data_IF_429346261967
#
_entry.id   IF_429346261967
#
_cell.length_a   1.000
_cell.length_b   1.000
_cell.length_c   1.000
_cell.angle_alpha   90.00
_cell.angle_beta   90.00
_cell.angle_gamma   90.00
#
_symmetry.space_group_name_H-M   'P 1'
#
loop_
_entity.id
_entity.type
_entity.pdbx_description
1 polymer ?
#
# COMPACT_ATOMS: atom_id res chain seq x y z
N UNK A 1 11.16 -8.19 -14.44
CA UNK A 1 10.58 -7.94 -12.92
C UNK A 1 9.44 -8.56 -12.24
N UNK A 2 9.10 -9.99 -12.37
CA UNK A 2 8.70 -10.23 -11.92
C UNK A 2 7.65 -10.12 -10.01
N UNK A 3 8.76 -9.48 -9.25
CA UNK A 3 8.23 -8.80 -8.01
C UNK A 3 6.94 -7.80 -7.85
N UNK A 4 7.12 -7.12 -9.45
CA UNK A 4 5.93 -6.09 -9.25
C UNK A 4 5.13 -7.17 -9.57
N UNK A 5 4.93 -8.39 -10.25
CA UNK A 5 3.16 -8.70 -10.36
C UNK A 5 2.91 -9.45 -9.56
N UNK A 6 3.78 -9.61 -8.43
CA UNK A 6 3.64 -10.51 -7.09
C UNK A 6 2.97 -9.55 -6.16
N UNK A 7 3.41 -8.47 -6.02
CA UNK A 7 3.21 -7.25 -5.16
C UNK A 7 1.62 -6.82 -5.76
N UNK A 8 1.70 -6.46 -7.02
CA UNK A 8 0.30 -6.40 -7.54
C UNK A 8 -0.92 -7.26 -7.40
N UNK A 9 -0.60 -8.58 -7.63
CA UNK A 9 -1.55 -9.31 -6.92
C UNK A 9 -1.98 -10.29 -5.55
N UNK A 10 -0.85 -10.32 -5.16
CA UNK A 10 -0.87 -10.25 -3.60
C UNK A 10 -0.38 -9.44 -2.56
N UNK A 11 -0.19 -8.41 -2.72
CA UNK A 11 0.57 -7.19 -1.57
C UNK A 11 -0.60 -6.54 -1.11
N UNK A 12 -1.94 -6.56 -1.48
CA UNK A 12 -3.25 -6.38 -0.73
C UNK A 12 -3.06 -7.12 0.42
N UNK A 13 -2.72 -6.73 1.33
CA UNK A 13 -2.34 -7.04 2.63
C UNK A 13 -3.43 -7.12 3.95
N UNK A 14 -4.32 -8.39 4.43
CA UNK A 14 -5.33 -8.47 5.53
C UNK A 14 -4.84 -7.63 7.03
N UNK A 15 -3.66 -7.71 6.59
CA UNK A 15 -2.85 -7.04 8.04
C UNK A 15 -3.07 -5.68 8.23
N UNK A 16 -3.35 -4.89 7.37
CA UNK A 16 -3.25 -3.76 7.53
C UNK A 16 -2.55 -2.62 6.70
N UNK A 17 -2.71 -1.25 7.13
CA UNK A 17 -2.10 -0.70 5.46
C UNK A 17 -0.43 0.16 5.82
N UNK A 18 0.01 -0.36 6.66
CA UNK A 18 0.93 0.30 7.06
C UNK A 18 1.94 0.14 5.97
N UNK A 19 3.81 1.25 6.60
CA UNK A 19 4.33 1.31 5.41
C UNK A 19 5.41 -0.14 5.81
N UNK A 20 5.71 -0.63 7.09
CA UNK A 20 6.68 -1.43 7.41
C UNK A 20 5.89 -2.75 6.73
N UNK A 21 5.23 -2.87 6.46
CA UNK A 21 4.43 -4.79 6.07
C UNK A 21 3.26 -4.51 6.20
N UNK A 22 2.49 -3.34 5.49
CA UNK A 22 1.37 -3.05 4.62
C UNK A 22 1.69 -2.65 3.60
N UNK A 23 0.49 -2.56 3.05
CA UNK A 23 -0.01 -1.84 1.51
C UNK A 23 1.07 -0.47 0.97
N UNK A 24 0.54 0.24 1.86
CA UNK A 24 1.74 1.48 1.52
C UNK A 24 3.28 1.63 1.57
N UNK A 25 4.02 0.46 2.32
CA UNK A 25 5.26 -0.32 1.78
C UNK A 25 4.73 -0.68 0.32
N UNK A 26 4.31 -1.45 0.04
CA UNK A 26 4.27 -1.50 -0.97
C UNK A 26 3.97 -0.88 -2.54
N UNK A 27 3.02 0.50 -2.34
CA UNK A 27 3.04 1.36 -3.19
C UNK A 27 4.61 1.96 -3.62
N UNK A 28 5.40 2.11 -2.43
CA UNK A 28 6.86 2.23 -2.64
C UNK A 28 7.75 1.73 -3.36
N UNK A 29 7.67 0.27 -3.23
CA UNK A 29 8.21 -0.31 -3.95
C UNK A 29 7.89 -0.40 -5.64
N UNK A 30 6.59 -0.05 -6.20
CA UNK A 30 5.95 0.80 -7.48
C UNK A 30 6.62 1.54 -7.68
N UNK A 31 6.80 2.47 -7.01
CA UNK A 31 7.21 4.16 -7.28
C UNK A 31 8.88 4.18 -7.14
N UNK A 32 9.49 3.05 -6.62
CA UNK A 32 11.14 2.54 -6.73
C UNK A 32 10.88 2.44 -8.36
N UNK A 33 10.48 1.34 -9.03
CA UNK A 33 9.93 0.58 -9.95
C UNK A 33 9.70 1.99 -10.78
N UNK A 34 8.73 2.91 -11.14
CA UNK A 34 8.82 3.93 -11.79
C UNK A 34 10.03 4.78 -12.32
N UNK A 35 10.98 5.00 -10.88
CA UNK A 35 12.47 5.97 -10.97
C UNK A 35 12.88 5.40 -12.08
N UNK A 36 13.19 3.87 -11.86
CA UNK A 36 14.43 3.10 -12.74
C UNK A 36 14.03 2.95 -13.80
N UNK A 37 12.53 2.60 -14.25
CA UNK A 37 12.17 1.98 -15.76
C UNK A 37 11.54 3.37 -16.47
N UNK A 38 10.74 4.64 -15.84
CA UNK A 38 9.61 5.36 -16.42
C UNK A 38 8.67 5.01 -17.23
N UNK A 39 8.79 4.01 -16.56
CA UNK A 39 6.88 3.42 -17.31
C UNK A 39 6.00 3.30 -16.60
N UNK A 40 5.11 4.20 -16.76
CA UNK A 40 3.58 4.89 -16.47
C UNK A 40 2.47 3.77 -15.44
N UNK A 41 2.96 2.64 -16.13
CA UNK A 41 2.36 1.33 -15.88
C UNK A 41 3.26 0.96 -13.84
N UNK A 42 3.96 1.43 -13.61
CA UNK A 42 4.62 1.34 -12.54
C UNK A 42 3.89 2.61 -11.56
N UNK A 43 3.60 3.94 -11.87
CA UNK A 43 3.00 5.16 -11.54
C UNK A 43 1.67 4.68 -11.30
N UNK A 44 1.06 3.83 -12.14
CA UNK A 44 -0.15 3.85 -11.82
C UNK A 44 -0.82 3.19 -11.15
N UNK A 45 -0.37 1.62 -10.70
CA UNK A 45 0.22 0.55 -9.67
C UNK A 45 0.71 1.62 -8.13
N UNK A 46 1.30 2.03 -8.08
CA UNK A 46 1.87 3.13 -7.00
C UNK A 46 0.67 3.95 -6.67
N UNK A 47 -0.07 4.83 -7.62
CA UNK A 47 -1.48 5.77 -7.19
C UNK A 47 -2.23 4.63 -6.88
N UNK A 48 -2.66 3.83 -7.45
CA UNK A 48 -3.80 2.66 -6.80
C UNK A 48 -3.28 2.15 -5.52
N UNK A 49 -2.35 1.76 -4.77
CA UNK A 49 -2.11 1.28 -3.64
C UNK A 49 -1.49 2.40 -2.58
N UNK A 50 -1.69 3.68 -2.86
CA UNK A 50 -1.43 4.76 -2.37
C UNK A 50 -2.26 5.20 -1.53
N UNK A 51 -2.38 5.44 0.04
CA UNK A 51 -3.25 6.20 0.82
C UNK A 51 -3.85 6.98 0.46
N UNK A 52 -3.58 7.48 -0.56
CA UNK A 52 -3.80 9.06 -1.33
C UNK A 52 -5.37 8.64 -2.13
N UNK A 53 -5.00 7.70 -2.84
CA UNK A 53 -6.51 6.88 -3.63
C UNK A 53 -7.84 6.88 -3.43
N UNK A 54 -8.55 7.86 -3.28
CA UNK A 54 -9.83 8.06 -2.67
C UNK A 54 -10.67 6.91 -2.37
N UNK A 55 -10.79 5.77 -3.48
CA UNK A 55 -10.61 4.26 -3.29
C UNK A 55 -10.28 3.67 -2.10
N UNK A 56 -9.06 3.95 -2.16
CA UNK A 56 -8.21 3.05 -1.09
C UNK A 56 -8.01 3.90 0.15
N UNK A 57 -8.38 5.54 -0.06
CA UNK A 57 -8.54 5.96 1.07
C UNK A 57 -9.82 5.88 2.08
N UNK A 58 -10.69 5.57 1.33
CA UNK A 58 -11.62 4.90 2.05
C UNK A 58 -12.08 3.75 2.28
N UNK A 59 -10.91 2.91 2.02
CA UNK A 59 -10.87 1.52 2.82
C UNK A 59 -9.80 1.54 3.75
N UNK A 60 -8.54 2.15 3.54
CA UNK A 60 -7.70 2.51 4.58
C UNK A 60 -8.33 3.40 5.93
N UNK A 61 -9.60 4.23 6.00
CA UNK A 61 -9.62 5.01 6.71
C UNK A 61 -10.37 4.51 7.30
N UNK A 62 -11.10 3.02 6.66
CA UNK A 62 -12.07 2.47 7.62
C UNK A 62 -11.23 1.02 8.43
N UNK A 63 -10.67 1.04 9.33
CA UNK A 63 -10.25 0.36 10.10
C UNK A 63 -11.09 -0.32 10.62
N UNK A 64 -11.51 -1.80 10.38
CA UNK A 64 -12.62 -2.47 10.44
C UNK A 64 -13.29 -3.05 9.59
N UNK A 65 -13.58 -2.23 7.93
CA UNK A 65 -14.65 -2.98 7.73
C UNK A 65 -14.09 -4.07 6.81
N UNK A 66 -12.90 -4.22 6.32
CA UNK A 66 -11.69 -5.21 5.46
C UNK A 66 -11.73 -6.39 6.60
N UNK A 67 -11.73 -6.26 7.77
CA UNK A 67 -11.33 -7.37 8.54
C UNK A 67 -10.22 -7.00 8.98
N UNK A 68 -9.19 -5.71 8.67
CA UNK A 68 -7.82 -5.85 8.70
C UNK A 68 -7.94 -5.63 10.54
N UNK A 69 -6.62 -5.80 11.54
CA UNK A 69 -6.18 -6.12 12.26
C UNK A 69 -6.17 -4.84 12.72
N UNK A 70 -6.43 -3.79 13.81
CA UNK A 70 -5.73 -2.44 14.82
C UNK A 70 -3.91 -2.93 14.97
N UNK A 71 -3.14 -2.37 14.13
CA UNK A 71 -1.86 -2.42 14.35
C UNK A 71 -1.77 -2.11 15.84
N UNK A 72 -0.53 -2.88 16.79
CA UNK A 72 -0.04 -2.58 18.03
C UNK A 72 0.24 -0.88 18.09
N UNK A 73 0.38 0.17 17.47
CA UNK A 73 0.32 1.25 17.26
C UNK A 73 -0.06 2.28 16.39
N UNK A 74 -1.29 2.57 16.60
CA UNK A 74 -2.26 2.86 15.22
C UNK A 74 -1.59 4.44 14.75
N UNK A 75 -1.06 5.29 15.40
CA UNK A 75 -0.81 6.59 14.93
C UNK A 75 0.96 6.34 14.89
N UNK A 76 1.49 5.13 14.87
CA UNK A 76 3.22 5.23 14.18
C UNK A 76 3.00 5.52 13.06
N UNK A 77 4.37 5.84 12.25
CA UNK A 77 4.67 5.97 11.14
C UNK A 77 4.74 4.91 10.71
N UNK A 78 5.13 3.35 10.76
CA UNK A 78 5.47 2.22 10.27
C UNK A 78 4.64 1.16 10.61
N UNK A 79 3.31 1.70 11.37
CA UNK A 79 2.15 0.70 11.83
C UNK A 79 0.93 1.70 11.55
N UNK A 80 0.51 2.60 11.52
CA UNK A 80 -0.37 3.46 11.86
C UNK A 80 -0.88 4.19 10.50
N UNK A 81 -1.97 5.24 11.13
CA UNK A 81 -2.31 5.73 9.99
C UNK A 81 -2.09 7.21 9.85
N UNK A 82 -0.98 7.49 10.16
CA UNK A 82 -0.19 9.44 10.32
C UNK A 82 -0.95 10.42 9.66
#
# INVERSE_FOLDING_TARGET
MLWSVVIWQRGLLRKGYSICHGTAGNAYSFLSLYQVTQEKKYLYRACKCSVFNPVWAEGCLDYGTHGCRIPDRPYSLFEGKT
#
